data_IF_230811683102
#
_entry.id   IF_230811683102
#
_cell.length_a   1.000
_cell.length_b   1.000
_cell.length_c   1.000
_cell.angle_alpha   90.00
_cell.angle_beta   90.00
_cell.angle_gamma   90.00
#
_symmetry.space_group_name_H-M   'P 1'
#
loop_
_entity.id
_entity.type
_entity.pdbx_description
1 polymer ?
#
# COMPACT_ATOMS: atom_id res chain seq x y z
N UNK A 1 20.53 -10.90 51.99
CA UNK A 1 19.58 -11.60 51.13
C UNK A 1 20.34 -11.21 49.55
N UNK A 2 20.41 -12.69 49.45
CA UNK A 2 20.80 -12.88 47.79
C UNK A 2 20.06 -12.51 46.55
N UNK A 3 20.36 -11.56 46.03
CA UNK A 3 19.79 -11.33 44.51
C UNK A 3 19.85 -12.22 43.53
N UNK A 4 19.48 -13.12 42.65
CA UNK A 4 20.00 -14.45 41.82
C UNK A 4 19.84 -13.28 40.28
N UNK A 5 21.43 -13.22 39.81
CA UNK A 5 22.00 -12.72 38.67
C UNK A 5 21.37 -14.30 37.87
N UNK A 6 20.09 -13.52 36.80
CA UNK A 6 20.02 -14.37 35.73
C UNK A 6 20.54 -13.86 34.53
N UNK A 7 21.28 -14.94 33.55
CA UNK A 7 22.47 -14.85 32.98
C UNK A 7 21.71 -15.48 31.59
N UNK A 8 21.09 -14.63 31.00
CA UNK A 8 20.17 -14.21 29.12
C UNK A 8 21.23 -15.06 28.65
N UNK A 9 21.33 -16.36 28.24
CA UNK A 9 22.00 -16.91 27.27
C UNK A 9 21.07 -16.93 25.58
N UNK A 10 21.23 -16.00 24.94
CA UNK A 10 20.91 -15.46 23.83
C UNK A 10 21.63 -16.81 22.52
N UNK A 11 20.75 -17.84 22.84
CA UNK A 11 21.12 -18.55 21.10
C UNK A 11 21.01 -18.10 20.04
N UNK A 12 21.70 -17.32 19.38
CA UNK A 12 21.78 -16.53 18.27
C UNK A 12 21.48 -18.05 17.00
N UNK A 13 20.49 -18.03 16.49
CA UNK A 13 20.03 -19.15 15.63
C UNK A 13 20.11 -18.53 14.39
N UNK A 14 20.87 -18.11 13.70
CA UNK A 14 21.73 -18.21 12.39
C UNK A 14 20.68 -18.92 11.39
N UNK A 15 19.53 -19.04 11.37
CA UNK A 15 18.83 -19.87 10.26
C UNK A 15 17.95 -18.43 9.17
N UNK A 16 19.03 -18.23 8.33
CA UNK A 16 18.64 -17.54 7.27
C UNK A 16 17.91 -18.16 6.47
N UNK A 17 16.72 -18.93 6.82
CA UNK A 17 15.83 -19.07 5.79
C UNK A 17 15.14 -17.71 5.04
N UNK A 18 15.63 -17.17 3.82
CA UNK A 18 14.86 -16.08 3.68
C UNK A 18 13.64 -16.33 3.43
N UNK A 19 13.04 -15.20 4.42
CA UNK A 19 11.24 -15.61 4.17
C UNK A 19 10.86 -14.56 2.87
N UNK A 20 10.54 -15.80 1.79
CA UNK A 20 10.87 -14.85 0.32
C UNK A 20 8.96 -13.79 0.84
N UNK A 21 9.95 -12.51 0.36
CA UNK A 21 8.15 -11.73 0.69
C UNK A 21 7.12 -12.67 0.55
N UNK A 22 6.03 -12.46 0.89
CA UNK A 22 4.92 -12.83 -0.12
C UNK A 22 4.34 -11.77 -1.26
N UNK A 23 4.57 -12.53 -2.32
CA UNK A 23 4.31 -12.14 -3.26
C UNK A 23 3.02 -10.90 -3.53
N UNK A 24 3.38 -10.08 -3.73
CA UNK A 24 2.41 -8.87 -3.71
C UNK A 24 1.36 -8.90 -4.67
N UNK A 25 0.07 -9.10 -4.27
CA UNK A 25 -1.28 -9.34 -5.25
C UNK A 25 -0.67 -8.31 -6.54
N UNK A 26 -2.13 -8.86 -7.61
CA UNK A 26 -2.06 -8.44 -8.61
C UNK A 26 -3.48 -8.36 -9.69
N UNK A 27 -3.57 -6.77 -9.92
CA UNK A 27 -5.57 -6.89 -10.59
C UNK A 27 -5.10 -6.63 -12.21
N UNK A 28 -6.23 -6.72 -13.02
CA UNK A 28 -6.16 -6.11 -14.01
C UNK A 28 -7.41 -5.47 -14.24
N UNK A 29 -7.10 -3.86 -14.69
CA UNK A 29 -7.97 -2.76 -14.74
C UNK A 29 -8.35 -2.60 -16.06
N UNK A 30 -9.45 -2.75 -16.84
CA UNK A 30 -9.68 -2.77 -17.77
C UNK A 30 -9.94 -1.62 -18.31
N UNK A 31 -10.46 -1.26 -19.22
CA UNK A 31 -11.77 -0.06 -20.13
C UNK A 31 -12.27 0.02 -20.02
N UNK A 32 -13.10 1.02 -19.30
CA UNK A 32 -14.57 0.97 -19.52
C UNK A 32 -15.20 0.80 -20.90
N UNK A 33 -16.27 0.31 -20.77
CA UNK A 33 -16.87 0.55 -21.70
C UNK A 33 -18.46 1.59 -22.21
N UNK A 34 -17.94 2.67 -20.92
CA UNK A 34 -19.38 3.65 -20.70
C UNK A 34 -18.21 4.38 -19.92
N UNK A 35 -19.22 5.82 -19.54
CA UNK A 35 -19.16 6.59 -18.81
C UNK A 35 -19.65 6.19 -17.12
N UNK A 36 -18.35 6.21 -16.24
CA UNK A 36 -19.28 5.95 -14.60
C UNK A 36 -19.97 7.18 -14.41
N UNK A 37 -20.86 6.50 -13.80
CA UNK A 37 -21.44 8.15 -13.00
C UNK A 37 -20.97 7.53 -11.25
N UNK A 38 -19.82 8.64 -10.67
CA UNK A 38 -19.91 8.48 -9.50
C UNK A 38 -21.06 9.01 -8.53
N UNK A 39 -21.72 7.70 -8.49
CA UNK A 39 -22.94 7.57 -7.17
C UNK A 39 -22.20 6.95 -5.80
N UNK A 40 -21.73 6.19 -5.89
CA UNK A 40 -21.33 5.48 -4.55
C UNK A 40 -21.67 3.80 -5.16
N UNK A 41 -22.41 3.28 -5.95
CA UNK A 41 -22.88 2.03 -6.68
C UNK A 41 -22.19 1.56 -7.88
N UNK A 42 -21.67 0.32 -7.65
CA UNK A 42 -21.56 -0.54 -9.19
C UNK A 42 -22.78 -0.80 -10.00
N UNK A 43 -23.11 0.04 -10.37
CA UNK A 43 -24.85 -0.27 -10.91
C UNK A 43 -24.31 -0.57 -12.54
N UNK A 44 -23.44 0.51 -13.21
CA UNK A 44 -22.69 0.66 -14.76
C UNK A 44 -23.06 -0.88 -15.23
N UNK A 45 -23.11 -1.28 -16.40
CA UNK A 45 -22.67 -2.30 -17.11
C UNK A 45 -21.03 -2.86 -16.87
N UNK A 46 -20.10 -1.89 -17.18
CA UNK A 46 -18.17 -1.60 -17.18
C UNK A 46 -18.28 -2.31 -15.35
N UNK A 47 -19.07 -1.93 -14.48
CA UNK A 47 -18.69 -2.28 -13.05
C UNK A 47 -19.29 -3.82 -12.79
N UNK A 48 -20.32 -4.05 -13.28
CA UNK A 48 -20.86 -5.79 -13.69
C UNK A 48 -19.99 -6.16 -14.06
N UNK A 49 -19.22 -5.97 -14.87
CA UNK A 49 -18.15 -7.46 -15.61
C UNK A 49 -16.78 -6.89 -15.36
N UNK A 50 -16.59 -6.09 -14.43
CA UNK A 50 -14.82 -5.82 -13.45
C UNK A 50 -15.10 -7.14 -12.35
N UNK A 51 -14.43 -7.66 -12.05
CA UNK A 51 -13.55 -8.56 -11.11
C UNK A 51 -13.81 -7.86 -9.74
N UNK A 52 -14.44 -8.41 -8.55
CA UNK A 52 -13.28 -8.28 -7.07
C UNK A 52 -12.09 -8.18 -7.38
N UNK A 53 -11.21 -7.70 -6.62
CA UNK A 53 -10.11 -8.19 -6.01
C UNK A 53 -10.17 -9.41 -4.77
N UNK A 54 -9.11 -9.81 -4.67
CA UNK A 54 -9.32 -10.61 -3.14
C UNK A 54 -9.50 -9.99 -2.09
N UNK A 55 -10.12 -10.61 -0.86
CA UNK A 55 -10.67 -10.33 -0.02
C UNK A 55 -9.49 -8.97 0.81
N UNK A 56 -9.55 -8.52 1.57
CA UNK A 56 -8.80 -7.71 2.19
C UNK A 56 -7.87 -8.45 3.97
N UNK A 57 -7.09 -8.24 4.00
CA UNK A 57 -6.41 -9.26 5.24
C UNK A 57 -6.07 -8.38 6.19
N UNK A 58 -5.48 -8.76 7.49
CA UNK A 58 -4.67 -7.82 8.53
C UNK A 58 -3.63 -7.64 7.62
N UNK A 59 -2.53 -6.19 8.01
CA UNK A 59 -1.61 -5.83 6.97
C UNK A 59 -0.35 -6.90 7.51
N UNK A 60 -0.13 -7.81 8.43
CA UNK A 60 0.86 -8.60 8.51
C UNK A 60 0.96 -9.56 8.02
N UNK A 61 -0.53 -9.96 7.32
CA UNK A 61 -0.93 -10.95 6.11
C UNK A 61 -1.28 -12.33 7.03
N UNK A 62 -1.28 -12.57 8.22
CA UNK A 62 -1.82 -13.91 9.31
C UNK A 62 -3.43 -13.84 9.22
N UNK A 63 -3.79 -12.91 9.59
CA UNK A 63 -5.45 -12.87 10.39
C UNK A 63 -6.12 -12.96 8.94
N UNK A 64 -7.45 -13.35 9.20
CA UNK A 64 -8.46 -12.85 7.93
C UNK A 64 -9.59 -11.89 9.03
N UNK A 65 -9.60 -10.96 8.09
CA UNK A 65 -10.51 -9.82 8.90
C UNK A 65 -11.69 -10.23 9.42
N UNK A 66 -12.58 -9.81 9.89
CA UNK A 66 -14.11 -9.91 10.45
C UNK A 66 -15.05 -9.76 9.43
N UNK A 67 -14.98 -8.17 8.96
CA UNK A 67 -15.83 -7.99 7.70
C UNK A 67 -14.76 -7.49 6.78
N UNK A 68 -15.70 -8.23 5.76
CA UNK A 68 -14.87 -8.43 4.28
C UNK A 68 -14.96 -6.87 3.81
N UNK A 69 -13.84 -6.68 2.82
CA UNK A 69 -13.46 -5.11 2.41
C UNK A 69 -12.70 -5.86 1.01
N UNK A 70 -13.18 -5.81 -0.33
CA UNK A 70 -12.51 -5.92 -1.49
C UNK A 70 -12.99 -4.65 -2.43
N UNK A 71 -12.57 -4.92 -3.72
CA UNK A 71 -12.39 -3.37 -4.76
C UNK A 71 -12.46 -3.72 -6.00
N UNK A 72 -13.34 -2.56 -6.96
CA UNK A 72 -13.03 -3.19 -8.53
C UNK A 72 -12.22 -2.14 -9.19
N UNK A 73 -11.45 -2.10 -10.12
CA UNK A 73 -11.03 -0.91 -10.76
C UNK A 73 -10.84 -1.39 -12.05
N UNK A 74 -11.27 -0.08 -12.96
CA UNK A 74 -11.38 0.33 -14.12
C UNK A 74 -10.97 1.89 -14.28
N UNK A 75 -10.47 1.76 -16.05
CA UNK A 75 -9.69 2.95 -16.21
C UNK A 75 -10.42 3.50 -17.55
N UNK A 76 -10.53 5.00 -18.15
CA UNK A 76 -10.74 5.63 -19.10
C UNK A 76 -9.71 6.59 -19.44
N UNK A 77 -10.02 6.75 -20.67
CA UNK A 77 -9.16 7.72 -21.23
C UNK A 77 -9.00 8.99 -20.10
N UNK A 78 -9.64 9.72 -18.96
CA UNK A 78 -9.80 10.89 -18.24
C UNK A 78 -9.20 10.19 -16.73
N UNK A 79 -9.89 8.97 -16.36
CA UNK A 79 -9.73 8.76 -15.03
C UNK A 79 -9.49 7.51 -14.68
N UNK A 80 -8.92 7.12 -13.55
CA UNK A 80 -8.60 5.73 -12.93
C UNK A 80 -9.88 5.60 -11.70
N UNK A 81 -10.51 4.46 -12.07
CA UNK A 81 -11.84 4.47 -10.91
C UNK A 81 -11.47 3.27 -10.15
N UNK A 82 -11.90 3.27 -9.05
CA UNK A 82 -12.24 2.53 -7.77
C UNK A 82 -13.30 2.42 -7.76
N UNK A 83 -13.91 1.26 -6.84
CA UNK A 83 -15.42 1.03 -6.13
C UNK A 83 -15.01 -0.02 -5.00
N UNK A 84 -15.03 0.54 -4.32
CA UNK A 84 -14.77 -0.45 -2.77
C UNK A 84 -16.22 -1.12 -2.58
N UNK A 85 -16.07 -1.93 -1.84
CA UNK A 85 -17.57 -2.25 -1.04
C UNK A 85 -16.97 -3.02 0.20
N UNK A 86 -17.66 -2.34 1.31
CA UNK A 86 -17.32 -2.32 2.79
C UNK A 86 -18.42 -2.92 4.02
N UNK A 87 -18.37 -4.12 4.16
CA UNK A 87 -18.90 -4.64 4.90
C UNK A 87 -18.61 -4.10 6.65
N UNK A 88 -19.88 -3.50 7.16
CA UNK A 88 -19.70 -3.04 8.52
C UNK A 88 -20.86 -2.94 8.66
N UNK A 89 -21.42 -3.52 10.07
CA UNK A 89 -22.64 -3.46 10.66
C UNK A 89 -22.84 -1.70 11.65
N UNK A 90 -21.99 -1.15 11.82
CA UNK A 90 -22.28 -0.14 12.76
C UNK A 90 -21.87 0.89 11.68
N UNK A 91 -22.24 1.76 10.58
CA UNK A 91 -21.72 2.78 9.35
C UNK A 91 -21.52 4.14 10.79
N UNK A 92 -20.78 4.68 11.11
CA UNK A 92 -20.09 5.47 11.94
C UNK A 92 -18.76 6.61 11.25
N UNK A 93 -19.37 8.00 10.60
CA UNK A 93 -18.55 9.06 10.83
C UNK A 93 -18.70 10.10 11.33
N UNK A 94 -18.22 11.10 12.01
CA UNK A 94 -18.15 12.19 12.54
C UNK A 94 -17.36 13.19 11.92
N UNK A 95 -16.17 13.27 11.21
CA UNK A 95 -15.39 14.00 10.57
C UNK A 95 -15.63 14.47 9.39
N UNK A 96 -15.79 15.78 9.10
CA UNK A 96 -16.89 16.72 8.17
C UNK A 96 -15.91 17.27 7.34
N UNK A 97 -14.39 18.04 7.88
CA UNK A 97 -13.85 18.98 7.52
C UNK A 97 -12.75 18.31 6.12
N UNK A 98 -12.79 18.72 4.77
CA UNK A 98 -11.58 18.09 4.21
C UNK A 98 -10.43 18.56 4.54
N UNK A 99 -9.08 17.51 4.79
CA UNK A 99 -7.63 17.36 5.51
C UNK A 99 -7.76 17.52 6.82
N UNK A 100 -8.39 16.47 6.98
CA UNK A 100 -8.16 16.41 8.62
C UNK A 100 -8.12 14.82 8.36
N UNK A 101 -7.39 14.74 9.69
CA UNK A 101 -6.33 13.05 10.10
C UNK A 101 -7.88 12.15 9.82
N UNK A 102 -8.04 11.64 8.57
CA UNK A 102 -9.55 11.07 9.04
C UNK A 102 -9.46 9.13 9.14
N UNK A 103 -8.40 8.73 9.61
CA UNK A 103 -8.07 7.72 10.40
C UNK A 103 -8.80 7.82 11.55
N UNK A 104 -9.35 8.66 12.55
CA UNK A 104 -10.30 8.30 13.69
C UNK A 104 -11.31 8.67 13.74
N UNK A 105 -11.75 7.76 12.22
CA UNK A 105 -13.20 7.04 12.15
C UNK A 105 -12.80 5.76 11.33
N UNK A 106 -13.81 5.20 11.75
CA UNK A 106 -13.58 4.28 9.81
C UNK A 106 -13.30 4.62 8.61
N UNK A 107 -12.42 4.28 8.01
CA UNK A 107 -11.87 4.77 6.60
C UNK A 107 -11.15 3.86 4.91
N UNK A 108 -11.59 4.36 4.40
CA UNK A 108 -11.04 3.93 3.33
C UNK A 108 -10.08 4.36 2.68
N UNK A 109 -8.68 4.25 2.31
CA UNK A 109 -7.37 4.34 1.70
C UNK A 109 -7.09 3.42 0.30
N UNK A 110 -6.56 4.70 -0.60
CA UNK A 110 -5.77 4.41 -1.65
C UNK A 110 -4.17 4.55 -2.20
N UNK A 111 -3.64 3.83 -2.46
CA UNK A 111 -2.16 4.34 -2.29
C UNK A 111 -1.53 3.83 -3.40
N UNK A 112 -0.94 5.17 -4.13
CA UNK A 112 -0.38 4.93 -5.44
C UNK A 112 0.93 5.26 -5.47
N UNK A 113 1.42 4.55 -6.04
CA UNK A 113 3.43 4.97 -7.18
C UNK A 113 3.32 4.49 -7.95
N UNK A 114 3.11 5.73 -9.04
CA UNK A 114 3.29 5.38 -10.63
C UNK A 114 4.44 4.47 -11.18
N UNK A 115 5.94 4.93 -10.62
CA UNK A 115 6.50 3.94 -11.12
C UNK A 115 7.38 2.70 -10.37
N UNK A 116 6.71 3.06 -9.28
CA UNK A 116 7.60 2.10 -8.19
C UNK A 116 8.71 2.11 -7.45
N UNK A 117 9.17 3.25 -7.57
CA UNK A 117 10.67 3.84 -6.96
C UNK A 117 10.55 3.88 -5.50
N UNK A 118 9.13 4.25 -5.08
CA UNK A 118 8.84 4.08 -3.81
C UNK A 118 8.71 5.80 -3.17
N UNK A 119 9.18 6.83 -4.05
CA UNK A 119 9.25 8.32 -4.10
C UNK A 119 7.61 8.51 -4.77
N UNK A 120 7.60 9.74 -4.29
CA UNK A 120 6.70 10.67 -4.92
C UNK A 120 5.23 9.54 -5.18
N UNK A 121 4.89 9.09 -4.32
CA UNK A 121 3.96 8.30 -4.01
C UNK A 121 2.15 9.51 -3.13
N UNK A 122 1.46 9.03 -3.86
CA UNK A 122 -0.28 9.89 -3.42
C UNK A 122 -0.88 8.68 -2.42
N UNK A 123 -1.36 9.12 -1.75
CA UNK A 123 -2.44 8.62 -0.51
C UNK A 123 -3.86 9.39 -0.89
N UNK A 124 -4.44 8.74 -0.56
CA UNK A 124 -6.12 9.29 -0.64
C UNK A 124 -7.27 8.63 0.43
N UNK A 125 -7.32 9.28 1.32
CA UNK A 125 -8.21 8.53 2.68
C UNK A 125 -10.15 8.78 2.48
N UNK A 126 -10.57 8.09 2.59
CA UNK A 126 -12.51 9.01 3.30
C UNK A 126 -13.28 7.76 4.09
N UNK A 127 -13.73 9.02 4.67
CA UNK A 127 -14.61 8.47 5.56
C UNK A 127 -15.95 8.17 5.07
N UNK A 128 -17.36 7.02 5.87
CA UNK A 128 -18.62 7.32 5.17
C UNK A 128 -19.24 8.49 5.45
N UNK A 129 -18.93 9.55 5.40
CA UNK A 129 -19.13 10.50 5.18
C UNK A 129 -18.69 11.47 3.60
N UNK A 130 -18.12 10.56 2.70
CA UNK A 130 -17.53 11.12 1.33
C UNK A 130 -16.33 12.26 2.06
N UNK A 131 -16.19 12.51 3.31
CA UNK A 131 -15.12 14.03 3.76
C UNK A 131 -13.82 12.74 2.92
N UNK A 132 -12.99 13.61 2.81
CA UNK A 132 -11.57 13.81 1.38
C UNK A 132 -10.26 14.26 2.54
N UNK A 133 -9.26 13.29 2.50
CA UNK A 133 -8.07 13.93 2.94
C UNK A 133 -6.70 13.36 1.91
N UNK A 134 -6.28 14.11 1.45
CA UNK A 134 -5.44 13.43 -0.25
C UNK A 134 -3.69 14.06 0.57
N UNK A 135 -3.09 12.94 0.16
CA UNK A 135 -1.29 13.58 0.28
C UNK A 135 -0.34 13.31 -0.83
N UNK A 136 0.35 14.24 -0.77
CA UNK A 136 1.85 13.98 -1.95
C UNK A 136 3.18 13.38 -0.88
N UNK A 137 3.25 12.54 -1.27
CA UNK A 137 4.52 12.01 -0.50
C UNK A 137 6.20 12.16 -1.32
N UNK A 138 6.79 12.85 -1.04
CA UNK A 138 8.02 12.73 -1.71
C UNK A 138 9.12 11.75 -1.42
N UNK A 139 8.67 11.09 -0.50
CA UNK A 139 9.67 9.96 0.52
C UNK A 139 9.16 9.44 1.35
N UNK A 140 8.94 8.25 1.55
CA UNK A 140 8.55 6.84 2.46
C UNK A 140 8.72 7.58 3.85
N UNK A 141 8.02 7.40 4.54
CA UNK A 141 7.80 8.14 6.01
C UNK A 141 9.50 7.12 6.85
N UNK A 142 10.06 6.30 7.05
CA UNK A 142 11.26 5.74 7.23
C UNK A 142 12.58 7.09 6.48
N UNK A 143 12.03 7.73 5.86
CA UNK A 143 13.23 8.74 5.39
C UNK A 143 12.41 10.29 5.79
N UNK A 144 13.15 10.91 6.13
CA UNK A 144 12.91 12.46 6.68
C UNK A 144 12.76 13.18 5.58
N UNK A 145 11.12 13.34 5.14
CA UNK A 145 10.71 14.48 4.30
C UNK A 145 9.20 15.27 4.55
N UNK A 146 9.21 16.36 4.20
CA UNK A 146 7.84 16.54 4.35
C UNK A 146 6.95 15.71 3.53
N UNK A 147 5.82 16.09 4.49
CA UNK A 147 4.25 15.07 4.04
C UNK A 147 3.54 16.47 2.96
N UNK A 148 3.13 16.64 2.12
CA UNK A 148 2.51 17.66 1.38
C UNK A 148 1.24 17.59 1.46
N UNK A 149 1.01 17.81 2.75
CA UNK A 149 -0.70 18.08 3.25
C UNK A 149 -1.65 18.73 2.19
N UNK A 150 -1.10 20.15 1.65
CA UNK A 150 -2.11 20.91 0.69
C UNK A 150 -2.48 20.67 -0.66
N UNK A 151 -1.65 19.84 -1.07
CA UNK A 151 -2.04 18.94 -2.28
C UNK A 151 -3.37 18.24 -2.36
N UNK A 152 -3.83 18.25 -3.77
CA UNK A 152 -5.22 17.39 -4.11
C UNK A 152 -5.04 16.93 -4.77
N UNK A 153 -5.81 15.91 -5.38
CA UNK A 153 -6.57 15.02 -6.52
C UNK A 153 -6.83 16.33 -7.09
N UNK A 154 -6.45 16.99 -8.33
CA UNK A 154 -7.56 18.12 -8.75
C UNK A 154 -8.32 17.21 -10.20
N UNK A 155 -9.65 17.62 -9.30
CA UNK A 155 -10.41 17.18 -10.28
C UNK A 155 -11.08 15.84 -9.84
N UNK A 156 -11.00 15.56 -8.39
CA UNK A 156 -11.24 14.50 -8.02
C UNK A 156 -12.77 13.98 -7.94
N UNK A 157 -13.39 12.72 -8.28
CA UNK A 157 -14.25 13.11 -7.97
C UNK A 157 -14.80 11.50 -7.48
N UNK A 158 -15.88 11.75 -6.08
CA UNK A 158 -15.82 10.60 -4.94
C UNK A 158 -17.33 10.55 -4.34
N UNK A 159 -18.24 9.49 -4.23
CA UNK A 159 -19.59 9.31 -3.29
C UNK A 159 -19.11 8.12 -2.68
N UNK A 160 -20.13 8.13 -1.74
CA UNK A 160 -20.46 7.10 -0.91
C UNK A 160 -21.85 6.76 -0.87
N UNK A 161 -22.00 5.40 -0.83
CA UNK A 161 -23.29 5.04 -0.62
C UNK A 161 -23.31 4.09 0.39
N UNK A 162 -24.76 3.83 0.95
CA UNK A 162 -24.74 3.34 2.47
C UNK A 162 -26.38 2.27 2.45
N UNK A 163 -25.82 1.12 2.28
CA UNK A 163 -26.79 0.13 2.80
C UNK A 163 -27.15 0.00 4.28
N UNK A 164 -28.04 1.00 4.57
CA UNK A 164 -28.02 1.15 6.04
C UNK A 164 -28.44 2.36 6.59
N UNK A 165 -27.96 2.89 8.10
CA UNK A 165 -28.23 4.38 8.35
C UNK A 165 -27.14 4.93 9.38
N UNK A 166 -26.40 5.89 8.74
CA UNK A 166 -25.31 6.50 9.39
C UNK A 166 -25.49 7.18 10.62
N UNK A 167 -24.52 6.59 11.55
CA UNK A 167 -24.67 6.96 12.49
C UNK A 167 -26.03 6.57 14.19
N UNK A 168 -26.95 5.92 13.26
CA UNK A 168 -27.70 5.01 13.86
C UNK A 168 -27.40 4.18 14.52
N UNK A 169 -27.07 3.94 15.92
CA UNK A 169 -27.04 2.33 17.12
C UNK A 169 -27.76 1.77 17.33
N UNK A 170 -29.02 2.19 17.17
CA UNK A 170 -30.28 1.74 16.97
C UNK A 170 -30.69 0.19 16.43
N UNK A 171 -30.06 0.10 14.91
CA UNK A 171 -29.73 -0.88 14.02
C UNK A 171 -28.72 -1.79 13.62
N UNK A 172 -29.00 -2.15 12.59
CA UNK A 172 -27.46 -2.89 12.04
C UNK A 172 -27.59 -2.78 10.82
N UNK A 173 -26.25 -2.53 10.03
CA UNK A 173 -26.19 -2.53 8.72
C UNK A 173 -25.39 -3.14 7.87
N UNK A 174 -25.28 -3.28 6.28
CA UNK A 174 -24.93 -4.45 5.92
C UNK A 174 -23.24 -4.12 5.25
N UNK A 175 -23.47 -2.41 4.61
CA UNK A 175 -22.45 -2.36 4.34
C UNK A 175 -22.38 -0.63 3.52
N UNK A 176 -21.03 0.13 3.51
CA UNK A 176 -21.11 1.29 2.78
C UNK A 176 -20.27 0.76 1.88
N UNK A 177 -19.93 1.64 0.66
CA UNK A 177 -19.41 1.59 -0.65
C UNK A 177 -18.97 2.81 -1.07
N UNK A 178 -17.74 2.95 -1.52
CA UNK A 178 -16.70 3.78 -1.80
C UNK A 178 -16.97 4.08 -3.29
N UNK A 179 -17.08 4.76 -3.92
CA UNK A 179 -16.54 5.12 -5.53
C UNK A 179 -16.06 6.65 -6.22
N UNK A 180 -14.67 6.46 -6.44
CA UNK A 180 -13.76 7.43 -6.55
C UNK A 180 -13.34 7.60 -8.34
N UNK A 181 -13.20 8.59 -8.52
CA UNK A 181 -12.80 8.68 -10.06
C UNK A 181 -11.46 9.67 -9.81
N UNK A 182 -10.09 9.26 -9.94
CA UNK A 182 -9.05 10.05 -9.79
C UNK A 182 -8.67 10.62 -11.79
N UNK A 183 -8.60 12.23 -11.71
CA UNK A 183 -7.81 11.99 -12.96
C UNK A 183 -6.17 11.75 -13.56
N UNK A 184 -6.52 11.49 -14.64
CA UNK A 184 -4.75 10.55 -15.37
C UNK A 184 -3.95 12.15 -15.01
N UNK A 185 -4.63 13.45 -15.27
CA UNK A 185 -3.72 14.85 -15.08
C UNK A 185 -3.13 14.64 -13.88
N UNK A 186 -3.89 14.71 -12.95
CA UNK A 186 -3.17 14.84 -11.47
C UNK A 186 -1.83 14.00 -11.14
N UNK A 187 -2.73 12.42 -11.64
CA UNK A 187 -1.80 11.01 -10.97
C UNK A 187 -0.13 11.50 -11.76
N UNK A 188 -0.49 11.88 -13.06
CA UNK A 188 1.00 12.07 -13.75
C UNK A 188 2.16 13.06 -14.16
N UNK A 189 1.37 14.55 -12.49
CA UNK A 189 2.73 14.83 -12.08
C UNK A 189 3.59 14.20 -11.30
N UNK A 190 3.73 12.90 -10.56
CA UNK A 190 3.88 12.14 -9.73
C UNK A 190 4.78 10.94 -11.03
N UNK A 191 4.54 10.41 -12.09
CA UNK A 191 5.01 9.87 -13.11
C UNK A 191 5.88 10.40 -13.92
N UNK A 192 7.15 10.20 -12.98
CA UNK A 192 8.15 11.00 -13.76
C UNK A 192 8.90 10.71 -14.96
N UNK A 193 8.68 9.21 -15.02
CA UNK A 193 9.17 8.88 -16.69
C UNK A 193 7.99 9.10 -17.88
N UNK A 194 6.69 9.15 -17.22
CA UNK A 194 5.50 9.83 -18.61
C UNK A 194 5.41 8.66 -18.98
N UNK A 195 5.49 7.12 -19.34
CA UNK A 195 5.17 6.08 -19.90
C UNK A 195 4.07 6.05 -20.35
N UNK A 196 2.50 6.72 -20.07
CA UNK A 196 1.67 6.79 -20.00
C UNK A 196 0.57 5.60 -19.31
N UNK A 197 -0.53 5.20 -18.98
CA UNK A 197 -1.14 4.08 -18.24
C UNK A 197 -1.35 2.47 -19.23
N UNK A 198 -1.95 3.36 -20.52
CA UNK A 198 -1.80 1.39 -21.42
C UNK A 198 -0.64 0.74 -21.10
N UNK A 199 -0.99 -0.08 -21.14
CA UNK A 199 -0.05 -1.15 -21.28
C UNK A 199 1.16 -1.05 -20.05
N UNK A 200 1.32 -0.46 -18.99
CA UNK A 200 1.69 0.08 -18.24
C UNK A 200 1.25 -0.93 -16.96
N UNK A 201 2.07 -0.83 -15.52
CA UNK A 201 1.58 -1.31 -14.60
C UNK A 201 1.87 -0.34 -13.51
N UNK A 202 1.05 0.14 -12.57
CA UNK A 202 1.68 0.76 -11.05
C UNK A 202 1.58 -0.01 -10.16
N UNK A 203 2.43 0.34 -8.57
CA UNK A 203 1.73 -0.05 -7.16
C UNK A 203 0.80 0.64 -7.11
N UNK A 204 0.10 -0.55 -6.62
CA UNK A 204 -1.52 0.16 -6.27
C UNK A 204 -1.81 -0.57 -4.41
N UNK A 205 -2.00 -0.10 -3.47
CA UNK A 205 -2.56 -0.42 -2.43
C UNK A 205 -3.76 -0.02 -1.92
N UNK A 206 -4.37 -0.88 -1.18
CA UNK A 206 -5.98 0.02 -0.50
C UNK A 206 -5.49 -0.77 1.31
N UNK A 207 -6.02 0.49 1.88
CA UNK A 207 -6.47 0.16 3.45
C UNK A 207 -7.80 0.21 3.56
N UNK A 208 -8.65 -0.41 5.18
CA UNK A 208 -9.33 0.34 5.94
C UNK A 208 -8.89 0.56 7.15
N UNK A 209 -8.84 1.23 7.89
CA UNK A 209 -8.72 1.30 9.16
C UNK A 209 -9.55 1.33 9.69
N UNK A 210 -10.06 0.24 10.57
CA UNK A 210 -11.18 0.16 11.44
C UNK A 210 -11.30 -0.07 12.82
N UNK A 211 -12.04 0.41 13.98
CA UNK A 211 -11.79 0.62 14.84
C UNK A 211 -13.21 -0.02 15.62
N UNK A 212 -12.82 -0.83 17.06
CA UNK A 212 -13.82 -0.97 17.59
C UNK A 212 -14.38 0.21 18.00
N UNK A 213 -16.00 -0.05 18.66
CA UNK A 213 -16.69 1.21 18.81
C UNK A 213 -16.89 1.30 20.44
N UNK A 214 -17.48 2.25 20.93
CA UNK A 214 -18.29 2.00 21.93
C UNK A 214 -19.70 3.42 21.62
N UNK A 215 -20.42 2.94 22.77
CA UNK A 215 -21.62 4.16 22.98
C UNK A 215 -21.04 5.42 24.16
N UNK A 216 -21.14 6.40 23.17
CA UNK A 216 -21.48 7.58 24.66
C UNK A 216 -22.70 7.92 24.67
N UNK A 217 -24.13 7.86 25.44
CA UNK A 217 -24.91 8.60 25.24
C UNK A 217 -25.68 8.65 23.77
N UNK A 218 -25.42 7.16 23.66
CA UNK A 218 -25.67 6.75 21.78
C UNK A 218 -24.99 7.43 20.69
N UNK A 219 -24.00 7.48 21.42
CA UNK A 219 -22.97 8.58 19.93
C UNK A 219 -21.63 7.64 19.62
N UNK A 220 -21.81 7.25 18.73
CA UNK A 220 -20.38 6.47 18.59
C UNK A 220 -19.12 7.10 18.85
N UNK A 221 -18.48 6.08 19.31
CA UNK A 221 -16.85 6.76 19.28
C UNK A 221 -15.60 5.57 19.68
N UNK A 222 -14.40 5.64 19.68
CA UNK A 222 -13.65 4.95 19.34
C UNK A 222 -13.81 4.06 20.89
N UNK A 223 -13.64 2.66 20.67
CA UNK A 223 -13.58 2.10 22.15
C UNK A 223 -12.49 2.36 22.56
N UNK A 224 -11.99 2.40 24.31
CA UNK A 224 -11.67 2.25 24.88
C UNK A 224 -10.98 1.48 26.27
N UNK A 225 -10.00 1.22 26.78
CA UNK A 225 -9.75 0.12 27.41
C UNK A 225 -10.03 0.42 29.00
N UNK A 226 -10.04 -0.34 30.05
CA UNK A 226 -10.33 0.43 31.54
C UNK A 226 -9.71 0.97 32.39
N UNK A 227 -8.35 1.50 31.28
CA UNK A 227 -7.85 2.59 31.73
C UNK A 227 -7.73 4.40 31.05
N UNK A 228 -8.64 3.86 30.07
CA UNK A 228 -8.97 4.87 29.24
C UNK A 228 -8.24 5.60 28.37
N UNK A 229 -7.87 4.85 27.56
CA UNK A 229 -7.03 4.56 26.43
C UNK A 229 -7.60 4.18 25.14
N UNK A 230 -7.57 4.62 23.82
CA UNK A 230 -8.04 3.75 22.69
C UNK A 230 -7.51 2.72 22.82
N UNK A 231 -8.37 1.72 21.99
CA UNK A 231 -7.83 0.45 21.97
C UNK A 231 -7.13 -0.04 20.13
N UNK A 232 -6.10 0.02 19.92
CA UNK A 232 -5.68 0.01 18.38
C UNK A 232 -6.63 -0.58 17.36
N UNK A 233 -6.05 0.55 16.60
CA UNK A 233 -6.86 0.46 15.27
C UNK A 233 -6.31 -1.15 14.24
N UNK A 234 -7.48 -1.97 13.55
CA UNK A 234 -6.90 -2.37 12.80
C UNK A 234 -6.98 -1.89 11.60
N UNK A 235 -5.99 -2.50 10.54
CA UNK A 235 -5.62 -2.62 9.35
C UNK A 235 -5.80 -3.09 8.26
N UNK A 236 -6.59 -3.30 7.74
CA UNK A 236 -6.98 -4.37 6.69
C UNK A 236 -6.70 -3.94 5.17
N UNK A 237 -5.28 -4.62 4.59
CA UNK A 237 -5.31 -4.25 3.17
C UNK A 237 -5.22 -5.06 2.53
N UNK A 238 -5.25 -5.06 1.03
CA UNK A 238 -5.35 -5.73 0.05
C UNK A 238 -3.90 -6.45 -0.61
N UNK A 239 -2.95 -6.11 -0.35
CA UNK A 239 -1.89 -6.50 -0.34
C UNK A 239 -0.91 -6.42 0.76
N UNK A 240 -0.77 -7.73 1.67
CA UNK A 240 0.27 -7.25 2.70
C UNK A 240 1.56 -6.87 2.82
N UNK A 241 1.70 -6.25 4.06
CA UNK A 241 2.99 -5.47 4.16
C UNK A 241 4.03 -6.30 5.11
N UNK A 242 3.23 -7.13 5.73
CA UNK A 242 4.02 -8.08 6.99
C UNK A 242 4.52 -7.14 7.71
N UNK A 243 4.46 -6.29 8.05
CA UNK A 243 4.58 -4.92 9.25
C UNK A 243 3.33 -3.83 9.25
N UNK A 244 2.47 -3.35 10.50
CA UNK A 244 2.19 -2.42 10.65
C UNK A 244 2.51 -1.16 10.25
N UNK A 245 3.00 -0.70 8.81
CA UNK A 245 3.07 0.12 8.11
C UNK A 245 2.64 0.08 6.38
N UNK A 246 1.72 1.12 6.32
CA UNK A 246 1.10 1.09 4.99
C UNK A 246 2.18 1.89 4.04
N UNK A 247 3.08 2.94 4.23
CA UNK A 247 4.02 3.39 4.00
C UNK A 247 5.36 2.90 3.45
N UNK A 248 5.46 1.31 2.89
CA UNK A 248 5.98 0.71 2.19
C UNK A 248 5.56 0.43 0.88
N UNK A 249 5.73 1.05 0.32
CA UNK A 249 5.26 1.14 -1.50
C UNK A 249 5.91 -0.14 -1.76
N UNK A 250 7.08 -0.55 -1.98
CA UNK A 250 7.54 -1.63 -2.06
C UNK A 250 6.80 -3.71 -2.22
N UNK A 251 5.68 -3.04 -1.09
CA UNK A 251 5.36 -4.05 -0.85
C UNK A 251 3.69 -4.19 -1.71
N UNK A 252 3.20 -2.80 -2.35
CA UNK A 252 1.60 -2.67 -2.48
C UNK A 252 1.78 -3.32 -3.49
N UNK A 253 0.27 -3.47 -4.48
CA UNK A 253 -0.01 -4.81 -5.37
C UNK A 253 0.39 -4.03 -6.49
N UNK A 254 0.19 -4.67 -7.81
CA UNK A 254 0.84 -4.56 -8.92
C UNK A 254 -0.72 -4.36 -9.94
N UNK A 255 -1.08 -3.29 -10.19
CA UNK A 255 -2.26 -2.53 -11.08
C UNK A 255 -2.04 -2.75 -12.72
N UNK A 256 -1.91 -3.75 -13.45
CA UNK A 256 -1.68 -3.57 -14.76
C UNK A 256 -3.27 -2.90 -15.16
N UNK A 257 -2.98 -2.12 -16.30
CA UNK A 257 -3.74 -1.12 -16.99
C UNK A 257 -3.87 -2.12 -18.50
N UNK A 258 -5.03 -2.88 -18.54
CA UNK A 258 -5.00 -3.41 -19.99
C UNK A 258 -6.05 -2.49 -21.28
N UNK A 259 -5.67 -2.43 -21.92
CA UNK A 259 -6.03 -1.71 -23.32
C UNK A 259 -7.46 -2.36 -24.00
N UNK A 260 -7.47 -3.48 -23.25
CA UNK A 260 -8.91 -4.07 -23.47
C UNK A 260 -10.04 -3.26 -22.96
N UNK A 261 -11.24 -3.68 -23.59
CA UNK A 261 -12.70 -3.37 -22.33
C UNK A 261 -12.51 -4.15 -21.87
N UNK A 262 -13.44 -3.99 -20.43
CA UNK A 262 -13.88 -5.00 -19.68
C UNK A 262 -14.69 -5.73 -19.96
N UNK A 263 -14.41 -7.30 -19.59
CA UNK A 263 -15.24 -8.27 -19.80
C UNK A 263 -14.54 -8.81 -21.23
N UNK A 264 -13.53 -8.32 -22.07
CA UNK A 264 -12.39 -9.14 -22.24
C UNK A 264 -11.63 -9.78 -21.51
N UNK A 265 -11.06 -10.92 -21.61
CA UNK A 265 -10.24 -11.48 -21.16
C UNK A 265 -8.71 -11.27 -21.74
N UNK A 266 -7.65 -10.46 -20.26
CA UNK A 266 -6.38 -10.45 -20.76
C UNK A 266 -5.55 -11.18 -19.67
N UNK A 267 -4.41 -11.49 -19.30
CA UNK A 267 -3.38 -11.72 -18.92
C UNK A 267 -2.42 -11.10 -18.27
N UNK A 268 -1.96 -10.72 -17.28
CA UNK A 268 -0.65 -10.17 -16.41
C UNK A 268 0.03 -11.13 -15.71
N UNK A 269 1.33 -10.81 -15.75
CA UNK A 269 1.96 -11.73 -14.61
C UNK A 269 2.91 -10.47 -14.41
N UNK A 270 3.39 -10.54 -13.37
CA UNK A 270 4.17 -9.50 -12.37
C UNK A 270 5.55 -9.86 -13.32
N UNK A 271 6.32 -8.52 -14.25
CA UNK A 271 7.85 -8.68 -14.93
C UNK A 271 8.62 -9.41 -13.95
N UNK A 272 9.38 -10.25 -14.55
CA UNK A 272 10.40 -11.22 -13.80
C UNK A 272 11.25 -10.04 -13.39
N UNK A 273 11.67 -9.22 -14.04
CA UNK A 273 12.90 -7.97 -13.40
C UNK A 273 12.50 -7.60 -11.61
N UNK A 274 11.19 -7.36 -11.63
CA UNK A 274 10.72 -6.67 -10.16
C UNK A 274 11.36 -7.77 -9.00
N UNK A 275 11.62 -9.13 -9.25
CA UNK A 275 12.13 -9.69 -8.39
C UNK A 275 13.36 -9.53 -7.81
N UNK A 276 14.50 -8.45 -9.26
CA UNK A 276 15.72 -7.69 -8.37
C UNK A 276 15.16 -6.88 -7.87
N UNK A 277 14.00 -6.11 -7.96
CA UNK A 277 13.64 -4.87 -7.07
C UNK A 277 13.12 -5.37 -5.68
N UNK A 278 12.65 -6.44 -5.72
CA UNK A 278 12.64 -7.24 -4.66
C UNK A 278 13.88 -7.54 -3.68
N UNK A 279 14.79 -8.67 -4.20
CA UNK A 279 16.05 -8.42 -3.34
C UNK A 279 16.58 -7.47 -3.38
N UNK A 280 16.38 -6.03 -3.92
CA UNK A 280 17.56 -5.08 -3.66
C UNK A 280 16.49 -4.38 -2.62
N UNK A 281 15.60 -4.31 -2.47
CA UNK A 281 14.70 -3.97 -0.71
C UNK A 281 15.13 -4.81 0.14
N UNK A 282 15.25 -6.41 0.10
CA UNK A 282 16.08 -7.07 1.01
C UNK A 282 17.24 -6.77 1.93
N UNK A 283 17.99 -6.26 0.87
CA UNK A 283 19.73 -6.08 0.65
C UNK A 283 19.28 -4.71 1.75
N UNK A 284 19.16 -3.58 1.15
CA UNK A 284 18.53 -2.70 1.30
C UNK A 284 17.81 -2.77 3.15
N UNK A 285 16.93 -3.36 3.68
CA UNK A 285 16.38 -3.40 5.04
C UNK A 285 17.69 -4.39 5.94
N UNK A 286 18.18 -5.00 5.06
CA UNK A 286 19.37 -6.09 5.59
C UNK A 286 20.47 -4.76 6.19
N UNK A 287 21.06 -3.82 4.93
CA UNK A 287 21.97 -2.82 5.40
C UNK A 287 21.64 -1.64 6.91
N UNK A 288 20.12 -1.35 6.68
CA UNK A 288 19.77 -0.39 7.60
C UNK A 288 19.68 -1.10 9.21
N UNK A 289 19.11 -2.27 9.14
CA UNK A 289 19.20 -2.55 10.10
C UNK A 289 20.38 -2.83 10.71
N UNK A 290 21.56 -3.25 9.73
CA UNK A 290 23.25 -3.45 10.03
C UNK A 290 23.64 -2.10 10.89
N UNK A 291 23.32 -1.05 10.02
CA UNK A 291 23.97 0.13 10.03
C UNK A 291 22.98 0.41 11.68
N UNK A 292 22.03 0.64 11.62
CA UNK A 292 21.38 0.74 13.12
C UNK A 292 22.27 0.28 14.54
N UNK A 293 22.95 -0.85 14.26
CA UNK A 293 23.42 -1.53 14.99
C UNK A 293 24.93 -1.55 15.58
N UNK A 294 25.42 -1.26 14.12
CA UNK A 294 26.96 -0.82 13.86
C UNK A 294 27.49 0.07 12.84
N UNK A 295 26.91 1.41 13.16
CA UNK A 295 26.92 2.82 12.16
C UNK A 295 28.68 2.63 11.38
N UNK A 296 29.56 2.71 12.17
CA UNK A 296 30.68 2.58 11.63
C UNK A 296 31.27 1.73 10.80
N UNK A 297 30.49 0.28 10.67
CA UNK A 297 31.07 -0.67 10.17
C UNK A 297 31.07 -0.88 8.58
N UNK A 298 31.13 0.33 7.58
CA UNK A 298 30.91 -0.14 6.44
C UNK A 298 31.50 -1.55 5.59
N UNK A 299 32.84 -1.64 5.77
CA UNK A 299 33.59 -2.62 5.37
C UNK A 299 33.03 -4.48 5.75
N UNK A 300 32.16 -4.38 6.69
CA UNK A 300 31.55 -5.27 7.10
C UNK A 300 30.00 -5.57 6.74
N UNK A 301 29.49 -4.31 6.32
CA UNK A 301 28.23 -4.54 5.67
C UNK A 301 28.52 -4.42 4.37
N UNK A 302 29.31 -4.28 3.24
CA UNK A 302 30.19 -4.46 2.32
C UNK A 302 29.96 -6.16 2.04
N UNK A 303 30.83 -6.91 3.01
CA UNK A 303 31.25 -8.14 3.02
C UNK A 303 29.69 -8.96 3.55
N UNK A 304 28.67 -8.39 4.05
CA UNK A 304 27.43 -9.00 4.11
C UNK A 304 26.64 -9.00 2.81
N UNK A 305 26.43 -8.18 2.24
CA UNK A 305 26.28 -7.33 1.12
C UNK A 305 26.40 -8.38 -0.41
N UNK A 306 27.64 -8.26 -0.75
CA UNK A 306 28.41 -9.24 -1.67
C UNK A 306 28.25 -10.44 -1.95
N UNK A 307 27.62 -11.13 -0.85
CA UNK A 307 27.31 -12.55 -0.99
C UNK A 307 26.00 -12.85 -2.30
N UNK A 308 26.25 -14.03 -2.98
CA UNK A 308 25.69 -14.50 -3.71
C UNK A 308 23.94 -14.43 -3.68
N UNK A 309 23.21 -14.19 -4.38
CA UNK A 309 21.63 -14.52 -4.34
C UNK A 309 20.82 -14.96 -5.51
N UNK A 310 19.82 -15.52 -4.95
CA UNK A 310 19.44 -16.63 -5.85
C UNK A 310 17.94 -15.70 -6.17
N UNK A 311 17.80 -16.16 -7.89
CA UNK A 311 16.18 -15.26 -8.31
C UNK A 311 16.23 -16.96 -8.95
N UNK A 312 15.19 -17.93 -8.88
CA UNK A 312 14.88 -18.82 -8.97
C UNK A 312 16.88 -20.01 -9.59
N UNK A 313 16.79 -20.19 -10.83
CA UNK A 313 18.49 -21.07 -11.49
C UNK A 313 19.34 -19.96 -10.96
N UNK A 314 19.01 -18.65 -11.15
CA UNK A 314 20.33 -17.68 -11.30
C UNK A 314 20.68 -17.63 -10.33
N UNK A 315 21.65 -17.16 -9.84
CA UNK A 315 22.52 -16.92 -8.86
C UNK A 315 23.18 -15.56 -9.36
N UNK A 316 22.95 -14.11 -8.79
CA UNK A 316 23.54 -13.38 -8.83
C UNK A 316 24.39 -12.35 -7.63
N UNK A 317 25.37 -11.86 -8.35
CA UNK A 317 26.25 -11.30 -7.01
C UNK A 317 26.33 -9.50 -6.74
N UNK A 318 25.41 -9.14 -5.57
CA UNK A 318 25.08 -7.73 -5.55
C UNK A 318 26.62 -6.81 -5.62
N UNK A 319 26.30 -6.12 -6.46
CA UNK A 319 27.43 -4.98 -6.12
C UNK A 319 27.40 -3.48 -5.27
N UNK A 320 28.60 -3.21 -4.22
CA UNK A 320 28.01 -2.48 -3.24
C UNK A 320 28.89 -1.26 -3.89
N UNK A 321 28.49 -0.14 -3.79
CA UNK A 321 29.31 1.00 -3.70
C UNK A 321 29.63 1.87 -2.75
N UNK A 322 30.37 2.54 -1.66
CA UNK A 322 30.30 3.72 -1.23
C UNK A 322 30.67 5.02 -1.43
N UNK A 323 30.11 5.84 -0.88
CA UNK A 323 30.90 7.31 -1.77
C UNK A 323 30.67 8.24 -0.56
N UNK A 324 30.77 9.31 -0.79
CA UNK A 324 30.69 10.50 0.31
C UNK A 324 29.56 10.88 0.89
N UNK A 325 28.49 10.41 0.14
CA UNK A 325 27.08 10.69 0.42
C UNK A 325 26.18 10.06 0.62
N UNK A 326 26.72 8.58 1.19
CA UNK A 326 26.09 7.04 1.71
C UNK A 326 26.65 5.94 0.72
N UNK A 327 25.63 5.13 -0.30
CA UNK A 327 26.12 4.30 -0.44
C UNK A 327 24.91 3.66 -1.37
N UNK A 328 25.53 2.58 -2.14
CA UNK A 328 24.15 2.25 -3.73
C UNK A 328 24.90 0.44 -3.65
N UNK A 329 23.34 -0.12 -3.74
CA UNK A 329 23.62 -1.52 -4.16
C UNK A 329 23.08 -1.87 -5.18
N UNK A 330 23.44 -2.73 -6.10
CA UNK A 330 23.16 -2.77 -7.35
C UNK A 330 22.80 -4.24 -7.92
N UNK A 331 22.10 -4.72 -8.79
CA UNK A 331 22.07 -5.95 -9.18
C UNK A 331 21.70 -6.04 -10.90
N UNK A 332 22.55 -6.76 -11.92
CA UNK A 332 22.05 -6.74 -13.10
C UNK A 332 20.91 -8.40 -13.23
N UNK A 333 19.62 -7.49 -13.53
CA UNK A 333 19.01 -8.88 -14.34
C UNK A 333 19.40 -9.43 -15.18
N UNK A 334 18.94 -11.04 -14.34
CA UNK A 334 19.72 -12.52 -15.31
C UNK A 334 18.25 -12.29 -16.53
N UNK A 335 17.79 -11.59 -16.78
CA UNK A 335 16.43 -11.82 -17.62
C UNK A 335 16.65 -10.68 -18.61
N UNK A 336 16.76 -9.39 -18.51
CA UNK A 336 16.88 -8.46 -19.19
C UNK A 336 18.30 -7.49 -19.74
N UNK A 337 19.04 -8.04 -18.50
CA UNK A 337 20.35 -7.53 -18.62
C UNK A 337 20.51 -5.74 -18.30
N UNK A 338 19.12 -5.56 -17.90
CA UNK A 338 19.01 -4.48 -17.27
C UNK A 338 19.78 -4.29 -15.73
N UNK A 339 20.58 -3.47 -15.35
CA UNK A 339 21.15 -2.60 -14.04
C UNK A 339 20.10 -2.02 -13.17
N UNK A 340 19.39 -2.55 -12.26
CA UNK A 340 19.15 -1.80 -10.92
C UNK A 340 19.95 -1.45 -10.00
N UNK A 341 19.41 -0.14 -9.06
CA UNK A 341 20.40 0.39 -8.27
C UNK A 341 19.79 1.03 -7.01
N UNK A 342 19.40 0.40 -5.69
CA UNK A 342 19.38 1.13 -4.41
C UNK A 342 19.67 1.43 -3.47
N UNK A 343 19.72 3.08 -3.41
CA UNK A 343 20.44 3.97 -2.91
C UNK A 343 20.04 3.26 -1.28
N UNK A 344 21.03 4.48 0.10
CA UNK A 344 20.66 4.26 1.56
C UNK A 344 19.40 4.70 1.42
N UNK A 345 18.75 5.29 1.13
CA UNK A 345 17.82 5.98 1.58
C UNK A 345 16.06 5.24 1.12
N UNK A 346 16.53 4.33 0.18
CA UNK A 346 15.64 3.36 -0.52
C UNK A 346 15.29 3.44 -1.50
N UNK A 347 15.53 4.51 -2.72
CA UNK A 347 15.31 4.87 -3.79
C UNK A 347 16.02 3.63 -5.31
N UNK A 348 15.03 3.53 -5.83
CA UNK A 348 15.55 2.48 -6.96
C UNK A 348 15.50 3.44 -8.02
N UNK A 349 16.91 2.61 -9.01
CA UNK A 349 16.58 3.65 -10.53
C UNK A 349 17.22 2.73 -11.36
N UNK A 350 16.89 2.50 -12.68
CA UNK A 350 17.39 1.62 -13.83
C UNK A 350 18.40 2.13 -14.14
N UNK A 351 19.64 1.54 -14.07
CA UNK A 351 21.34 2.44 -14.86
C UNK A 351 21.20 1.88 -16.37
#
# INVERSE_FOLDING_TARGET
MNKPIFLFIACIFFGNSLNAQNIPRSYIAYRSSESILIDGRAEESSWQKASFSEDFIDIEGVKKPKYQTNVKMLWDDNYLYFYARIQEPHIWATLKQRDTVIFYNNDFEIFIDPDGDTYNYMEFEMNALNTVWDLFLVKPYREPAPVIDAWDFKGLKSNVHIEGTLNDPSDTDKNWSVEVAIPWEVMEEANVFGNGHEHSFWRINFSRVNWDYQLDEKTYSRRKNENGDYLPEYNWVWSPQGVINMHEPEHWGYVYFSSKEVGEKDVFEIPRDEKVKWILYELYRTSRNFQKDSPDKIKSLEKLIVKPVNIGDFQLTPEFEEHVSGWNISLESPFSKIKYSINEEGKIIKL
#
